data_IF_680217150692
#
_entry.id   IF_680217150692
#
_cell.length_a   1.000
_cell.length_b   1.000
_cell.length_c   1.000
_cell.angle_alpha   90.00
_cell.angle_beta   90.00
_cell.angle_gamma   90.00
#
_symmetry.space_group_name_H-M   'P 1'
#
loop_
_entity.id
_entity.type
_entity.pdbx_description
1 polymer ?
#
# COMPACT_ATOMS: atom_id res chain seq x y z
N UNK A 1 -31.86 3.37 11.15
CA UNK A 1 -30.97 2.70 10.34
C UNK A 1 -30.24 1.82 11.60
N UNK A 2 -29.91 0.69 11.24
CA UNK A 2 -29.39 0.04 12.04
C UNK A 2 -27.97 0.24 12.10
N UNK A 3 -26.91 0.80 13.29
CA UNK A 3 -25.43 0.49 13.25
C UNK A 3 -24.94 -0.13 13.01
N UNK A 4 -25.20 -1.37 12.76
CA UNK A 4 -25.01 -2.68 12.66
C UNK A 4 -24.58 -2.87 11.40
N UNK A 5 -25.58 -2.29 10.54
CA UNK A 5 -25.86 -2.63 8.93
C UNK A 5 -24.61 -1.89 8.26
N UNK A 6 -24.04 -0.83 8.53
CA UNK A 6 -23.06 0.25 8.31
C UNK A 6 -21.59 -0.28 9.00
N UNK A 7 -21.73 -1.09 9.74
CA UNK A 7 -20.11 -1.68 10.10
C UNK A 7 -19.87 -2.87 9.06
N UNK A 8 -21.24 -3.99 9.58
CA UNK A 8 -20.95 -5.24 8.56
C UNK A 8 -20.79 -4.65 7.07
N UNK A 9 -21.39 -3.18 6.50
CA UNK A 9 -21.03 -3.04 5.10
C UNK A 9 -19.83 -3.00 5.14
N UNK A 10 -19.08 -1.90 6.42
CA UNK A 10 -17.97 -1.75 5.51
C UNK A 10 -16.81 -2.55 5.72
N UNK A 11 -16.70 -3.95 6.18
CA UNK A 11 -16.20 -5.08 6.55
C UNK A 11 -15.75 -5.83 5.28
N UNK A 12 -17.52 -6.33 5.50
CA UNK A 12 -18.03 -7.42 4.45
C UNK A 12 -17.86 -6.82 2.70
N UNK A 13 -18.94 -5.83 2.79
CA UNK A 13 -19.60 -5.32 1.50
C UNK A 13 -18.95 -4.31 0.64
N UNK A 14 -17.87 -3.69 1.54
CA UNK A 14 -17.30 -3.13 0.73
C UNK A 14 -15.76 -2.74 1.00
N UNK A 15 -15.06 -3.62 1.52
CA UNK A 15 -13.75 -3.74 1.50
C UNK A 15 -12.85 -4.05 0.04
N UNK A 16 -12.34 -3.47 -0.58
CA UNK A 16 -11.63 -3.72 -1.33
C UNK A 16 -10.97 -5.18 -1.48
N UNK A 17 -10.40 -5.28 -0.71
CA UNK A 17 -9.31 -7.10 -0.74
C UNK A 17 -10.41 -8.15 -1.01
N UNK A 18 -11.86 -8.08 0.14
CA UNK A 18 -12.66 -8.93 -0.34
C UNK A 18 -13.88 -8.62 -1.40
N UNK A 19 -14.27 -7.79 -1.97
CA UNK A 19 -14.83 -7.27 -3.11
C UNK A 19 -14.43 -7.24 -4.25
N UNK A 20 -13.28 -6.51 -4.96
CA UNK A 20 -12.26 -6.14 -6.28
C UNK A 20 -10.87 -7.03 -5.92
N UNK A 21 -10.97 -8.59 -4.55
CA UNK A 21 -9.77 -9.00 -5.05
C UNK A 21 -8.31 -7.94 -5.35
N UNK A 22 -8.44 -6.88 -4.46
CA UNK A 22 -7.07 -6.02 -4.68
C UNK A 22 -6.05 -6.06 -3.98
N UNK A 23 -4.86 -6.22 -4.16
CA UNK A 23 -3.71 -6.20 -3.28
C UNK A 23 -3.73 -7.56 -2.69
N UNK A 24 -3.97 -8.92 -3.40
CA UNK A 24 -3.44 -10.21 -2.86
C UNK A 24 -2.47 -10.66 -2.47
N UNK A 25 -1.12 -10.10 -3.03
CA UNK A 25 0.05 -10.43 -3.01
C UNK A 25 0.09 -9.88 -1.51
N UNK A 26 0.48 -8.93 -1.01
CA UNK A 26 0.90 -8.33 0.25
C UNK A 26 -0.14 -9.14 1.38
N UNK A 27 -1.48 -9.24 1.10
CA UNK A 27 -2.21 -9.51 2.49
C UNK A 27 -2.09 -11.33 2.37
N UNK A 28 -2.19 -12.08 1.65
CA UNK A 28 -2.13 -13.56 1.94
C UNK A 28 -0.43 -13.39 2.19
N UNK A 29 0.88 -12.84 2.10
CA UNK A 29 2.00 -13.02 2.19
C UNK A 29 1.97 -12.49 3.66
N UNK A 30 1.58 -11.76 4.16
CA UNK A 30 1.39 -10.97 5.38
C UNK A 30 0.96 -11.57 6.70
N UNK A 31 -0.32 -12.35 6.34
CA UNK A 31 -1.01 -13.61 7.36
C UNK A 31 -0.25 -14.26 8.42
N UNK A 32 1.31 -14.79 8.38
CA UNK A 32 1.83 -15.08 9.56
C UNK A 32 2.17 -14.40 10.54
N UNK A 33 2.14 -12.99 10.41
CA UNK A 33 2.47 -12.71 11.78
C UNK A 33 1.48 -11.44 11.87
N UNK A 34 0.78 -10.93 13.11
CA UNK A 34 0.34 -9.87 12.89
C UNK A 34 1.06 -8.30 13.29
N UNK A 35 2.37 -8.71 13.56
CA UNK A 35 3.64 -7.62 13.39
C UNK A 35 4.05 -7.21 11.91
N UNK A 36 4.01 -8.25 11.11
CA UNK A 36 4.19 -8.57 9.91
C UNK A 36 3.20 -7.82 8.82
N UNK A 37 1.83 -7.74 9.52
CA UNK A 37 0.61 -7.62 8.88
C UNK A 37 0.83 -5.88 9.06
N UNK A 38 0.82 -5.30 10.24
CA UNK A 38 1.07 -3.51 11.16
C UNK A 38 2.14 -3.29 9.79
N UNK A 39 3.26 -4.01 10.12
CA UNK A 39 4.33 -3.67 9.41
C UNK A 39 4.14 -2.89 8.03
N UNK A 40 3.73 -4.05 7.31
CA UNK A 40 3.47 -4.01 5.70
C UNK A 40 2.19 -2.72 5.11
N UNK A 41 1.37 -2.74 6.47
CA UNK A 41 -0.05 -1.66 6.51
C UNK A 41 0.63 -0.04 6.58
N UNK A 42 0.95 0.19 7.63
CA UNK A 42 2.19 1.34 7.86
C UNK A 42 2.91 1.61 6.88
N UNK A 43 3.67 1.13 6.25
CA UNK A 43 4.92 1.07 5.27
C UNK A 43 4.21 1.96 4.38
N UNK A 44 2.85 0.82 3.55
CA UNK A 44 2.15 1.26 2.37
C UNK A 44 0.94 2.37 2.54
N UNK A 45 0.70 2.59 3.54
CA UNK A 45 0.19 4.14 3.94
C UNK A 45 0.58 5.16 3.64
N UNK A 46 1.76 4.97 4.74
CA UNK A 46 3.24 6.06 4.19
C UNK A 46 3.85 6.49 2.98
N UNK A 47 3.83 5.52 2.20
CA UNK A 47 3.84 5.74 0.66
C UNK A 47 2.97 6.17 -0.12
N UNK A 48 1.65 5.68 0.20
CA UNK A 48 0.88 6.06 -0.76
C UNK A 48 0.43 7.70 -0.40
N UNK A 49 0.43 7.98 1.10
CA UNK A 49 0.28 9.48 1.37
C UNK A 49 1.41 10.81 0.54
N UNK A 50 2.67 9.94 0.63
CA UNK A 50 3.54 10.70 0.10
C UNK A 50 3.37 10.87 -1.58
N UNK A 51 3.17 9.81 -2.27
CA UNK A 51 2.91 9.58 -3.75
C UNK A 51 2.03 10.37 -4.21
N UNK A 52 0.93 10.84 -3.03
CA UNK A 52 -0.66 11.03 -3.79
C UNK A 52 -0.34 12.74 -3.21
N UNK A 53 0.82 13.22 -2.59
CA UNK A 53 1.18 14.86 -2.69
C UNK A 53 2.16 14.67 -3.57
N UNK A 54 2.73 14.24 -3.80
CA UNK A 54 3.93 14.51 -5.39
C UNK A 54 2.92 14.28 -6.50
N UNK A 55 2.32 12.82 -7.00
CA UNK A 55 1.10 13.11 -8.14
C UNK A 55 0.22 14.11 -8.26
N UNK A 56 0.14 14.64 -7.06
CA UNK A 56 -0.95 16.07 -7.20
C UNK A 56 -0.38 17.13 -7.69
N UNK A 57 0.87 17.36 -7.34
CA UNK A 57 1.96 18.43 -7.92
C UNK A 57 2.50 18.51 -9.24
N UNK A 58 2.59 17.19 -10.04
CA UNK A 58 2.92 16.82 -11.45
C UNK A 58 1.75 16.16 -12.16
N UNK A 59 0.50 16.33 -11.65
CA UNK A 59 -0.37 16.19 -12.55
C UNK A 59 -1.06 16.46 -13.80
N UNK A 60 0.09 18.23 -14.12
CA UNK A 60 -0.73 18.99 -14.67
C UNK A 60 0.32 18.70 -15.80
N UNK A 61 1.41 18.53 -15.79
CA UNK A 61 2.49 18.20 -16.87
C UNK A 61 2.72 16.76 -17.33
N UNK A 62 1.85 15.80 -16.96
CA UNK A 62 2.08 14.39 -17.27
C UNK A 62 0.99 14.46 -18.40
N UNK A 63 1.16 13.89 -20.01
CA UNK A 63 0.48 14.18 -21.29
C UNK A 63 -0.66 12.78 -20.33
N UNK A 64 -1.61 12.81 -21.03
CA UNK A 64 -2.92 11.46 -20.91
C UNK A 64 -2.19 10.12 -20.92
N UNK A 65 -1.62 10.16 -21.97
CA UNK A 65 -0.90 8.96 -22.64
C UNK A 65 0.12 7.76 -21.73
N UNK A 66 0.82 8.37 -20.89
CA UNK A 66 1.59 7.89 -20.26
C UNK A 66 1.29 8.57 -18.58
N UNK A 67 0.37 8.86 -18.38
CA UNK A 67 -0.27 9.05 -16.71
C UNK A 67 -0.34 7.82 -16.14
N UNK A 68 -0.32 6.50 -16.52
CA UNK A 68 -0.40 5.11 -15.63
C UNK A 68 0.94 5.09 -15.30
N UNK A 69 1.76 4.42 -16.27
CA UNK A 69 3.55 4.60 -16.30
C UNK A 69 4.15 5.59 -15.29
N UNK A 70 3.62 6.86 -15.87
CA UNK A 70 3.97 7.92 -14.38
C UNK A 70 3.99 7.50 -13.19
N UNK A 71 3.30 7.66 -13.02
CA UNK A 71 2.67 7.03 -11.28
C UNK A 71 3.12 5.67 -11.07
N UNK A 72 3.41 4.95 -11.57
CA UNK A 72 3.72 3.93 -10.86
C UNK A 72 5.52 4.15 -11.10
N UNK A 73 6.10 4.82 -11.80
CA UNK A 73 7.79 5.28 -11.05
C UNK A 73 7.84 5.83 -10.30
N UNK A 74 6.97 7.27 -9.92
CA UNK A 74 6.24 7.39 -9.14
C UNK A 74 6.59 6.79 -7.18
N UNK A 75 5.66 5.73 -7.34
CA UNK A 75 5.04 4.90 -6.04
C UNK A 75 6.74 4.15 -5.91
N UNK A 76 6.86 3.54 -7.05
CA UNK A 76 8.07 2.64 -7.49
C UNK A 76 9.31 3.28 -6.41
N UNK A 77 9.84 4.49 -7.00
CA UNK A 77 10.83 5.30 -6.05
C UNK A 77 10.52 5.30 -4.79
N UNK A 78 9.45 5.69 -4.16
CA UNK A 78 9.34 6.03 -2.97
C UNK A 78 9.29 4.46 -2.03
N UNK A 79 8.65 3.81 -2.67
CA UNK A 79 8.74 2.11 -2.28
C UNK A 79 10.36 1.79 -2.16
N UNK A 80 11.94 1.79 -2.81
CA UNK A 80 12.63 1.91 -2.89
C UNK A 80 13.38 2.28 -1.72
N UNK A 81 13.06 3.81 -1.27
CA UNK A 81 13.45 4.28 -0.27
C UNK A 81 13.04 3.88 1.52
N UNK A 82 11.82 3.28 1.05
CA UNK A 82 11.20 2.71 2.67
C UNK A 82 11.98 1.32 2.19
N UNK A 83 11.81 0.83 1.45
CA UNK A 83 13.43 -0.72 1.57
C UNK A 83 14.24 -0.40 2.14
N UNK A 84 15.15 0.67 1.58
CA UNK A 84 16.42 0.78 2.32
C UNK A 84 16.45 1.44 4.07
N UNK A 85 15.18 2.05 3.74
CA UNK A 85 15.35 2.25 5.56
C UNK A 85 14.66 1.28 6.50
N UNK A 86 13.80 0.41 6.29
CA UNK A 86 13.38 -1.29 6.48
C UNK A 86 14.38 -2.02 7.26
N UNK A 87 15.72 -1.77 5.75
CA UNK A 87 16.92 -2.53 6.01
C UNK A 87 17.58 -1.98 6.92
N UNK A 88 17.65 -0.95 7.32
CA UNK A 88 18.13 0.07 7.87
C UNK A 88 17.55 -0.34 9.71
N UNK A 89 16.49 0.14 9.89
CA UNK A 89 16.29 0.03 11.26
C UNK A 89 15.60 -1.45 11.82
N UNK A 90 14.99 -2.26 11.07
CA UNK A 90 14.47 -3.60 11.50
C UNK A 90 14.77 -4.33 10.31
N UNK A 91 15.75 -5.15 10.48
CA UNK A 91 16.60 -6.68 9.74
C UNK A 91 15.28 -7.75 9.54
N UNK A 92 14.96 -7.94 10.65
CA UNK A 92 13.95 -8.98 11.05
C UNK A 92 12.83 -9.02 10.09
N UNK A 93 11.98 -7.34 10.24
CA UNK A 93 11.36 -7.05 9.26
C UNK A 93 11.06 -7.04 7.56
N UNK A 94 12.61 -6.53 7.22
CA UNK A 94 13.49 -6.84 6.10
C UNK A 94 13.15 -8.17 5.28
N UNK A 95 13.91 -9.22 6.24
CA UNK A 95 13.82 -10.29 5.42
C UNK A 95 12.27 -10.93 5.37
N UNK A 96 11.25 -11.11 5.99
CA UNK A 96 10.10 -11.71 5.89
C UNK A 96 8.78 -10.48 4.49
N UNK A 97 9.72 -9.23 4.93
CA UNK A 97 8.64 -8.41 3.64
C UNK A 97 9.95 -8.32 2.61
N UNK A 98 10.62 -8.33 2.46
CA UNK A 98 11.56 -7.74 1.14
C UNK A 98 11.32 -8.32 0.15
N UNK A 99 10.44 -9.31 0.38
CA UNK A 99 10.29 -9.88 -1.59
C UNK A 99 8.83 -9.57 -1.87
N UNK A 100 8.02 -8.92 -0.93
CA UNK A 100 6.79 -8.41 -1.58
C UNK A 100 6.72 -7.13 -1.46
N UNK A 101 7.82 -6.45 -1.08
CA UNK A 101 8.32 -4.76 -1.52
C UNK A 101 9.11 -5.08 -3.09
#
# INVERSE_FOLDING_TARGET
MNKLQIILSGIVKNNPTFVLVLGMCPTLGTTTSAANGMGMGLATTAVLIMSNLVISLIKNIIPDKVRIPAFIVVIASFVTIIQMLMQAFVPALYAALGVFI
#
